data_IF_506418940320
#
_entry.id   IF_506418940320
#
_cell.length_a   1.000
_cell.length_b   1.000
_cell.length_c   1.000
_cell.angle_alpha   90.00
_cell.angle_beta   90.00
_cell.angle_gamma   90.00
#
_symmetry.space_group_name_H-M   'P 1'
#
loop_
_entity.id
_entity.type
_entity.pdbx_description
1 polymer ?
#
# COMPACT_ATOMS: atom_id res chain seq x y z
N UNK A 1 19.56 6.91 -7.41
CA UNK A 1 18.79 5.60 -8.29
C UNK A 1 17.58 5.64 -8.61
N UNK A 2 16.80 4.80 -9.37
CA UNK A 2 15.49 4.69 -9.94
C UNK A 2 15.02 3.51 -8.66
N UNK A 3 13.53 3.36 -8.82
CA UNK A 3 12.94 2.51 -8.76
C UNK A 3 11.31 2.53 -9.40
N UNK A 4 11.46 0.81 -9.68
CA UNK A 4 9.97 1.00 -10.92
C UNK A 4 8.84 1.26 -9.58
N UNK A 5 7.81 1.84 -10.18
CA UNK A 5 6.66 2.10 -9.18
C UNK A 5 5.26 1.57 -10.19
N UNK A 6 4.17 1.33 -9.58
CA UNK A 6 2.98 1.61 -10.31
C UNK A 6 2.32 3.23 -9.98
N UNK A 7 2.06 3.74 -11.17
CA UNK A 7 1.36 5.04 -11.12
C UNK A 7 0.37 5.14 -11.97
N UNK A 8 -0.91 5.39 -11.27
CA UNK A 8 -1.97 5.56 -12.42
C UNK A 8 -2.06 4.61 -13.12
N UNK A 9 -2.20 3.28 -12.65
CA UNK A 9 -1.87 1.53 -13.35
C UNK A 9 -0.78 1.57 -14.37
N UNK A 10 0.25 2.54 -14.55
CA UNK A 10 0.81 2.06 -15.17
C UNK A 10 2.53 2.07 -14.52
N UNK A 11 3.61 1.21 -15.09
CA UNK A 11 4.93 0.72 -14.93
C UNK A 11 5.54 2.95 -14.89
N UNK A 12 5.70 3.09 -14.04
CA UNK A 12 6.60 4.05 -13.61
C UNK A 12 8.47 4.20 -13.24
N UNK A 13 9.12 4.79 -14.22
CA UNK A 13 10.39 4.68 -13.18
C UNK A 13 11.03 6.42 -11.83
N UNK A 14 10.82 6.22 -10.70
CA UNK A 14 10.33 7.19 -9.87
C UNK A 14 11.93 7.21 -9.04
N UNK A 15 12.11 8.69 -8.88
CA UNK A 15 12.82 8.76 -7.68
C UNK A 15 13.30 7.35 -6.38
N UNK A 16 14.21 7.54 -5.96
CA UNK A 16 13.80 6.48 -4.36
C UNK A 16 13.64 7.50 -3.34
N UNK A 17 12.71 6.78 -2.92
CA UNK A 17 12.28 8.01 -1.70
C UNK A 17 13.51 8.62 -1.01
N UNK A 18 13.52 9.52 0.29
CA UNK A 18 14.02 9.81 1.12
C UNK A 18 14.47 8.97 2.20
N UNK A 19 15.56 8.05 2.58
CA UNK A 19 15.52 7.23 3.81
C UNK A 19 15.05 8.01 5.04
N UNK A 20 15.47 9.27 5.00
CA UNK A 20 15.18 9.78 6.57
C UNK A 20 13.65 10.25 6.81
N UNK A 21 12.39 9.79 5.62
CA UNK A 21 11.15 10.11 5.93
C UNK A 21 10.11 8.37 7.04
N UNK A 22 11.76 7.69 7.38
CA UNK A 22 10.89 6.96 7.94
C UNK A 22 10.23 5.36 7.38
N UNK A 23 10.02 4.71 7.96
CA UNK A 23 9.31 3.35 8.03
C UNK A 23 8.09 3.90 7.13
N UNK A 24 7.74 3.15 5.86
CA UNK A 24 6.19 3.51 5.71
C UNK A 24 5.35 1.90 6.37
N UNK A 25 3.95 2.81 6.86
CA UNK A 25 2.90 2.13 8.37
C UNK A 25 1.87 1.94 7.24
N UNK A 26 1.31 0.99 8.18
CA UNK A 26 0.46 0.24 7.57
C UNK A 26 -1.05 0.21 8.50
N UNK A 27 -2.13 -0.24 8.13
CA UNK A 27 -2.95 0.23 9.24
C UNK A 27 -3.47 -1.21 9.62
N UNK A 28 -2.50 -2.46 10.27
CA UNK A 28 -2.91 -3.25 10.71
C UNK A 28 -4.62 -3.07 11.05
N UNK A 29 -5.28 -2.21 12.35
CA UNK A 29 -6.18 -2.79 12.68
C UNK A 29 -7.57 -2.69 11.74
N UNK A 30 -7.29 -2.31 10.43
CA UNK A 30 -8.63 -2.22 9.57
C UNK A 30 -8.34 -3.05 8.41
N UNK A 31 -6.83 -3.63 8.11
CA UNK A 31 -6.52 -3.98 6.78
C UNK A 31 -5.87 -5.48 7.20
N UNK A 32 -5.92 -5.65 8.68
CA UNK A 32 -5.55 -7.21 8.79
C UNK A 32 -6.00 -8.36 9.67
N UNK A 33 -6.37 -9.26 9.95
CA UNK A 33 -6.52 -10.05 10.95
C UNK A 33 -5.24 -10.36 12.02
N UNK A 34 -5.49 -10.18 13.20
CA UNK A 34 -3.96 -10.45 13.84
C UNK A 34 -3.87 -11.77 14.51
N UNK A 35 -5.19 -12.43 14.59
CA UNK A 35 -4.78 -14.17 15.48
C UNK A 35 -4.71 -15.15 13.99
N UNK A 36 -4.92 -14.18 12.98
CA UNK A 36 -4.97 -15.28 11.86
C UNK A 36 -3.86 -14.95 10.76
N UNK A 37 -3.10 -13.93 10.82
CA UNK A 37 -2.26 -12.91 10.12
C UNK A 37 -2.31 -13.25 8.77
N UNK A 38 -3.64 -12.63 8.48
CA UNK A 38 -4.19 -12.56 6.98
C UNK A 38 -4.68 -11.33 6.32
N UNK A 39 -4.80 -11.04 5.73
CA UNK A 39 -5.69 -9.60 5.12
C UNK A 39 -7.44 -9.62 5.61
N UNK A 40 -7.90 -8.80 6.11
CA UNK A 40 -9.25 -8.47 5.87
C UNK A 40 -9.83 -7.84 5.10
N UNK A 41 -10.86 -8.37 3.89
CA UNK A 41 -11.46 -8.52 2.56
C UNK A 41 -12.41 -8.12 2.58
N UNK A 42 -13.27 -8.19 3.81
CA UNK A 42 -14.84 -7.42 4.48
C UNK A 42 -14.67 -6.03 4.01
N UNK A 43 -15.78 -5.84 3.25
CA UNK A 43 -16.40 -4.62 2.86
C UNK A 43 -15.09 -3.41 1.99
N UNK A 44 -14.72 -4.30 1.24
CA UNK A 44 -13.54 -3.49 0.01
C UNK A 44 -14.39 -3.32 -1.21
N UNK A 45 -15.57 -3.56 -1.14
CA UNK A 45 -15.92 -3.45 -2.57
C UNK A 45 -16.12 -2.12 -2.94
N UNK A 46 -15.61 -2.15 -4.20
CA UNK A 46 -15.87 -0.06 -4.51
C UNK A 46 -14.57 0.03 -4.03
N UNK A 47 -13.58 -0.26 -3.67
CA UNK A 47 -11.81 0.25 -3.29
C UNK A 47 -11.47 0.42 -4.72
N UNK A 48 -10.05 0.60 -4.62
CA UNK A 48 -9.22 0.77 -5.44
C UNK A 48 -8.48 -0.13 -4.73
N UNK A 49 -7.15 -0.60 -6.17
CA UNK A 49 -6.74 -1.73 -6.05
C UNK A 49 -5.72 -2.14 -4.75
N UNK A 50 -5.66 -0.57 -4.53
CA UNK A 50 -4.38 -0.54 -2.94
C UNK A 50 -5.36 -0.64 -1.80
N UNK A 51 -6.46 -0.77 -1.81
CA UNK A 51 -7.23 -0.99 -0.72
C UNK A 51 -7.71 0.14 0.19
N UNK A 52 -7.23 1.55 -0.38
CA UNK A 52 -6.85 2.76 0.65
C UNK A 52 -7.68 4.09 -0.08
N UNK A 53 -8.18 4.77 0.72
CA UNK A 53 -8.98 5.79 -0.24
C UNK A 53 -8.08 7.03 0.03
N UNK A 54 -7.76 7.48 -0.85
CA UNK A 54 -7.09 8.67 -1.23
C UNK A 54 -6.83 10.21 -0.67
#
# INVERSE_FOLDING_TARGET
GLMAAISDGRYAMVPIPDPGLGPRSVDVSTMYDTEQYRPELSGREGLPVFLTRL
#
